data_IF_237126961292
#
_entry.id   IF_237126961292
#
_cell.length_a   1.000
_cell.length_b   1.000
_cell.length_c   1.000
_cell.angle_alpha   90.00
_cell.angle_beta   90.00
_cell.angle_gamma   90.00
#
_symmetry.space_group_name_H-M   'P 1'
#
loop_
_entity.id
_entity.type
_entity.pdbx_description
1 polymer ?
#
# COMPACT_ATOMS: atom_id res chain seq x y z
N UNK A 1 -10.66 -38.65 -49.30
CA UNK A 1 -12.41 -38.87 -48.22
C UNK A 1 -12.09 -38.21 -47.09
N UNK A 2 -12.98 -36.94 -46.56
CA UNK A 2 -13.63 -36.31 -45.39
C UNK A 2 -12.64 -36.84 -44.26
N UNK A 3 -12.10 -36.27 -43.45
CA UNK A 3 -12.37 -34.70 -42.92
C UNK A 3 -13.16 -35.01 -42.17
N UNK A 4 -12.15 -34.31 -40.55
CA UNK A 4 -13.24 -33.81 -39.38
C UNK A 4 -12.03 -32.57 -38.40
N UNK A 5 -11.40 -32.12 -38.83
CA UNK A 5 -11.41 -30.38 -37.59
C UNK A 5 -12.27 -30.06 -36.54
N UNK A 6 -11.71 -30.27 -35.60
CA UNK A 6 -12.15 -29.34 -34.53
C UNK A 6 -11.07 -29.52 -33.58
N UNK A 7 -10.26 -28.14 -32.93
CA UNK A 7 -10.30 -26.88 -33.15
C UNK A 7 -10.84 -26.56 -31.67
N UNK A 8 -10.42 -26.22 -30.51
CA UNK A 8 -10.33 -25.01 -29.29
C UNK A 8 -9.87 -24.82 -28.31
N UNK A 9 -9.20 -23.70 -28.36
CA UNK A 9 -8.67 -23.04 -27.13
C UNK A 9 -7.46 -23.76 -26.38
N UNK A 10 -6.21 -23.56 -26.07
CA UNK A 10 -5.65 -22.30 -26.10
C UNK A 10 -6.30 -21.24 -24.96
N UNK A 11 -5.97 -21.82 -23.59
CA UNK A 11 -6.22 -21.25 -22.24
C UNK A 11 -5.27 -21.91 -21.33
N UNK A 12 -3.79 -21.31 -21.47
CA UNK A 12 -2.64 -21.08 -20.30
C UNK A 12 -2.24 -19.27 -20.61
N UNK A 13 -2.14 -19.12 -19.48
CA UNK A 13 -1.94 -17.69 -19.18
C UNK A 13 -3.53 -16.76 -18.93
N UNK A 14 -3.16 -17.11 -17.35
CA UNK A 14 -3.61 -15.88 -16.85
C UNK A 14 -4.54 -16.40 -15.22
N UNK A 15 -3.62 -16.34 -14.57
CA UNK A 15 -3.14 -16.88 -13.23
C UNK A 15 -2.72 -15.40 -12.39
N UNK A 16 -2.79 -14.53 -12.77
CA UNK A 16 -2.36 -13.09 -11.40
C UNK A 16 -3.85 -12.75 -10.82
N UNK A 17 -3.49 -12.76 -9.28
CA UNK A 17 -4.20 -12.60 -8.50
C UNK A 17 -5.63 -12.72 -8.42
N UNK A 18 -6.21 -14.14 -8.85
CA UNK A 18 -7.47 -14.08 -8.95
C UNK A 18 -7.87 -14.97 -7.87
N UNK A 19 -8.45 -14.35 -6.39
CA UNK A 19 -9.11 -15.60 -5.08
C UNK A 19 -9.82 -16.31 -6.40
N UNK A 20 -9.72 -17.73 -5.84
CA UNK A 20 -10.50 -18.70 -6.41
C UNK A 20 -11.68 -18.73 -6.12
N UNK A 21 -12.95 -18.58 -7.42
CA UNK A 21 -14.19 -18.68 -6.68
C UNK A 21 -15.15 -19.46 -6.30
N UNK A 22 -14.39 -20.93 -6.58
CA UNK A 22 -15.14 -21.90 -6.13
C UNK A 22 -14.13 -21.81 -4.49
N UNK A 23 -13.65 -21.42 -3.97
CA UNK A 23 -12.98 -21.03 -2.86
C UNK A 23 -13.79 -20.26 -1.85
N UNK A 24 -14.66 -19.06 -2.49
CA UNK A 24 -15.35 -18.21 -1.84
C UNK A 24 -16.33 -18.65 -1.68
N UNK A 25 -16.86 -19.62 -2.60
CA UNK A 25 -18.41 -20.32 -2.45
C UNK A 25 -18.28 -21.74 -1.23
N UNK A 26 -17.46 -22.09 -1.65
CA UNK A 26 -16.90 -22.89 0.10
C UNK A 26 -16.34 -22.11 1.22
N UNK A 27 -16.19 -20.97 0.83
CA UNK A 27 -15.88 -20.22 2.55
C UNK A 27 -17.40 -19.40 3.16
N UNK A 28 -17.90 -19.01 2.09
CA UNK A 28 -19.81 -18.89 2.22
C UNK A 28 -20.60 -19.90 2.91
N UNK A 29 -20.81 -20.79 2.67
CA UNK A 29 -20.91 -21.83 2.96
C UNK A 29 -20.57 -22.31 4.15
N UNK A 30 -19.07 -22.54 4.75
CA UNK A 30 -18.65 -22.82 5.86
C UNK A 30 -19.19 -21.81 6.99
N UNK A 31 -18.91 -20.18 5.91
CA UNK A 31 -19.45 -19.26 7.19
C UNK A 31 -20.88 -19.11 7.46
N UNK A 32 -22.27 -19.58 6.32
CA UNK A 32 -23.12 -19.88 6.60
C UNK A 32 -23.56 -21.25 8.14
N UNK A 33 -22.62 -21.87 7.53
CA UNK A 33 -22.87 -23.07 8.72
C UNK A 33 -21.78 -22.97 9.83
N UNK A 34 -20.70 -22.17 10.14
CA UNK A 34 -20.41 -21.43 11.42
C UNK A 34 -21.33 -20.79 11.89
N UNK A 35 -21.82 -19.56 11.39
CA UNK A 35 -22.62 -18.57 12.10
C UNK A 35 -23.79 -18.85 12.84
N UNK A 36 -24.71 -20.28 12.03
CA UNK A 36 -25.04 -20.92 12.49
C UNK A 36 -25.52 -21.50 13.79
N UNK A 37 -23.85 -21.57 14.26
CA UNK A 37 -23.31 -22.15 15.32
C UNK A 37 -22.63 -21.01 16.61
N UNK A 38 -22.81 -20.11 16.00
CA UNK A 38 -21.65 -18.99 16.93
C UNK A 38 -22.67 -17.90 17.56
N UNK A 39 -23.87 -17.99 17.07
CA UNK A 39 -25.08 -17.02 16.93
C UNK A 39 -25.55 -16.29 18.58
N UNK A 40 -24.77 -16.34 19.24
CA UNK A 40 -25.15 -15.73 21.22
C UNK A 40 -23.81 -14.90 21.51
N UNK A 41 -24.36 -13.38 21.71
CA UNK A 41 -23.70 -12.45 22.93
C UNK A 41 -23.43 -13.36 23.80
N UNK A 42 -22.32 -13.78 24.17
CA UNK A 42 -21.94 -14.34 25.69
C UNK A 42 -22.11 -12.92 26.54
N UNK A 43 -23.09 -12.74 27.02
CA UNK A 43 -23.20 -11.70 28.28
C UNK A 43 -22.10 -12.27 29.64
N UNK A 44 -21.05 -11.74 30.06
CA UNK A 44 -20.39 -12.04 30.98
C UNK A 44 -19.80 -10.90 32.01
N UNK A 45 -20.61 -11.04 33.18
CA UNK A 45 -20.97 -10.28 34.15
C UNK A 45 -19.39 -10.93 35.39
N UNK A 46 -19.04 -10.34 35.97
CA UNK A 46 -18.18 -10.47 37.43
C UNK A 46 -18.99 -10.43 38.95
N UNK A 47 -18.63 -10.99 39.85
CA UNK A 47 -19.28 -10.64 40.91
C UNK A 47 -18.46 -10.73 41.96
N UNK A 48 -18.69 -9.64 43.18
CA UNK A 48 -17.48 -9.50 44.08
C UNK A 48 -17.28 -11.16 45.07
N UNK A 49 -18.23 -12.01 44.68
CA UNK A 49 -17.69 -12.98 45.47
C UNK A 49 -17.22 -13.51 44.57
N UNK A 50 -16.48 -14.10 43.30
CA UNK A 50 -15.99 -14.48 42.11
C UNK A 50 -14.21 -14.80 42.92
N UNK A 51 -13.61 -15.72 42.90
CA UNK A 51 -12.10 -15.51 42.91
C UNK A 51 -11.85 -14.07 42.26
N UNK A 52 -10.46 -13.89 42.51
CA UNK A 52 -9.71 -12.94 41.87
C UNK A 52 -9.63 -13.26 40.12
N UNK A 53 -8.93 -14.20 40.15
CA UNK A 53 -8.05 -14.56 38.71
C UNK A 53 -9.75 -14.90 37.85
N UNK A 54 -10.84 -15.28 38.52
CA UNK A 54 -12.10 -15.31 37.62
C UNK A 54 -12.43 -13.74 37.06
N UNK A 55 -12.19 -13.17 38.11
CA UNK A 55 -12.56 -11.40 38.05
C UNK A 55 -12.07 -10.94 36.78
N UNK A 56 -10.35 -11.54 36.83
CA UNK A 56 -9.52 -10.41 36.34
C UNK A 56 -9.65 -11.03 34.43
N UNK A 57 -10.30 -12.80 34.32
CA UNK A 57 -10.70 -12.96 33.21
C UNK A 57 -11.71 -12.54 33.05
N UNK A 58 -12.60 -11.90 33.50
CA UNK A 58 -14.16 -11.79 32.78
C UNK A 58 -13.56 -10.75 32.48
N UNK A 59 -12.80 -10.13 33.26
CA UNK A 59 -12.50 -8.47 32.72
C UNK A 59 -11.58 -8.77 31.31
N UNK A 60 -10.61 -9.46 31.44
CA UNK A 60 -9.72 -9.64 30.44
C UNK A 60 -10.44 -9.89 29.02
N UNK A 61 -11.53 -11.13 29.07
CA UNK A 61 -12.48 -11.54 27.34
C UNK A 61 -13.08 -10.09 27.26
N UNK A 62 -13.70 -9.38 28.36
CA UNK A 62 -14.65 -8.17 27.58
C UNK A 62 -13.80 -7.13 27.02
N UNK A 63 -12.63 -6.83 27.82
CA UNK A 63 -11.99 -6.33 27.16
C UNK A 63 -11.09 -6.50 25.50
N UNK A 64 -11.23 -7.98 25.40
CA UNK A 64 -10.73 -8.36 24.51
C UNK A 64 -11.35 -7.92 22.98
N UNK A 65 -13.18 -8.52 23.89
CA UNK A 65 -14.15 -8.19 22.73
C UNK A 65 -14.04 -6.54 22.44
N UNK A 66 -13.88 -5.92 22.77
CA UNK A 66 -13.71 -4.29 22.16
C UNK A 66 -12.81 -3.89 21.53
N UNK A 67 -11.54 -4.52 22.16
CA UNK A 67 -9.99 -4.95 21.05
C UNK A 67 -10.37 -5.23 19.95
N UNK A 68 -11.25 -6.33 19.26
CA UNK A 68 -11.95 -6.81 18.48
C UNK A 68 -12.46 -6.07 17.56
N UNK A 69 -13.55 -5.10 18.30
CA UNK A 69 -14.46 -4.42 17.50
C UNK A 69 -13.86 -3.47 16.97
N UNK A 70 -12.74 -2.42 17.79
CA UNK A 70 -11.47 -1.18 17.29
C UNK A 70 -10.48 -1.82 16.17
N UNK A 71 -10.45 -3.28 15.70
CA UNK A 71 -9.34 -3.55 15.45
C UNK A 71 -7.96 -3.85 15.63
N UNK A 72 -7.99 -3.28 16.88
CA UNK A 72 -6.85 -3.18 17.98
C UNK A 72 -6.09 -4.81 17.72
N UNK A 73 -5.70 -5.45 16.58
CA UNK A 73 -5.33 -6.75 16.90
C UNK A 73 -4.36 -7.54 17.93
N UNK A 74 -3.42 -6.07 18.11
CA UNK A 74 -2.05 -6.69 19.49
C UNK A 74 -2.67 -5.77 20.83
N UNK A 75 -3.64 -5.80 20.95
CA UNK A 75 -4.71 -5.06 21.93
C UNK A 75 -5.13 -6.77 22.53
N UNK A 76 -5.71 -7.16 21.22
CA UNK A 76 -6.56 -8.24 21.52
C UNK A 76 -6.12 -9.41 21.96
N UNK A 77 -4.67 -9.98 21.45
CA UNK A 77 -4.18 -11.03 21.83
C UNK A 77 -3.39 -10.60 23.76
N UNK A 78 -3.33 -9.35 23.74
CA UNK A 78 -2.40 -9.32 24.90
C UNK A 78 -3.56 -9.58 26.31
N UNK A 79 -5.00 -9.16 25.79
CA UNK A 79 -5.72 -8.91 26.40
C UNK A 79 -6.72 -10.62 27.09
N UNK A 80 -6.74 -11.39 24.99
CA UNK A 80 -6.95 -12.73 25.54
C UNK A 80 -6.09 -13.93 26.56
N UNK A 81 -4.38 -13.49 26.58
CA UNK A 81 -3.57 -13.89 27.28
C UNK A 81 -3.56 -13.67 28.57
N UNK A 82 -3.88 -12.40 28.89
CA UNK A 82 -4.24 -12.28 30.25
C UNK A 82 -5.08 -13.19 30.94
N UNK A 83 -6.50 -13.20 30.31
CA UNK A 83 -7.71 -14.19 30.60
C UNK A 83 -7.29 -15.74 30.42
N UNK A 84 -6.19 -16.02 29.60
CA UNK A 84 -6.20 -17.41 29.46
C UNK A 84 -5.01 -18.28 30.43
N UNK A 85 -3.97 -16.74 30.76
CA UNK A 85 -3.25 -17.25 32.22
C UNK A 85 -3.77 -17.22 33.41
N UNK A 86 -5.02 -16.83 33.83
CA UNK A 86 -5.80 -17.27 34.89
C UNK A 86 -6.76 -18.32 34.70
N UNK A 87 -7.02 -18.45 33.71
CA UNK A 87 -8.34 -19.55 33.73
C UNK A 87 -7.94 -20.95 33.07
N UNK A 88 -6.65 -21.03 32.36
CA UNK A 88 -5.94 -21.65 31.26
C UNK A 88 -5.58 -22.54 32.32
N UNK A 89 -4.99 -24.09 31.04
CA UNK A 89 -4.48 -25.46 31.82
C UNK A 89 -3.36 -25.23 32.75
N UNK A 90 -3.00 -24.15 33.36
CA UNK A 90 -2.12 -23.65 34.40
C UNK A 90 -2.88 -23.17 35.84
N UNK A 91 -3.88 -23.25 35.72
CA UNK A 91 -4.67 -21.94 36.87
C UNK A 91 -5.13 -23.38 37.86
N UNK A 92 -4.80 -23.12 39.05
CA UNK A 92 -5.58 -23.84 40.13
C UNK A 92 -6.56 -24.81 40.14
N UNK A 93 -6.53 -26.06 40.49
CA UNK A 93 -7.79 -27.15 40.32
C UNK A 93 -9.20 -26.14 40.90
N UNK A 94 -8.70 -25.20 42.17
CA UNK A 94 -10.07 -24.63 42.92
C UNK A 94 -10.79 -23.66 41.74
N UNK A 95 -9.65 -22.98 40.63
CA UNK A 95 -10.02 -22.05 39.70
C UNK A 95 -10.77 -22.56 38.19
N UNK A 96 -9.83 -24.12 38.15
CA UNK A 96 -10.80 -24.76 36.88
C UNK A 96 -11.78 -25.36 37.21
N UNK A 97 -12.29 -25.42 38.43
CA UNK A 97 -13.39 -26.15 39.03
C UNK A 97 -14.66 -24.96 38.91
N UNK A 98 -14.44 -23.62 38.78
CA UNK A 98 -15.52 -22.31 38.45
C UNK A 98 -16.13 -23.33 37.66
N UNK A 99 -17.78 -22.53 37.63
CA UNK A 99 -18.78 -22.71 36.38
C UNK A 99 -18.33 -21.54 35.78
N UNK A 100 -18.22 -20.57 35.53
CA UNK A 100 -17.61 -19.73 34.64
C UNK A 100 -16.54 -19.71 33.96
N UNK A 101 -15.46 -20.95 34.22
CA UNK A 101 -14.57 -21.30 33.28
C UNK A 101 -14.35 -21.52 31.70
N UNK A 102 -15.67 -22.60 31.76
CA UNK A 102 -16.38 -23.21 30.53
C UNK A 102 -16.50 -22.06 29.62
N UNK A 103 -17.19 -20.86 30.40
CA UNK A 103 -17.82 -19.86 29.99
C UNK A 103 -16.87 -19.00 29.33
N UNK A 104 -16.17 -18.59 30.05
CA UNK A 104 -15.34 -17.51 29.80
C UNK A 104 -14.02 -18.17 28.13
N UNK A 105 -14.08 -19.53 28.97
CA UNK A 105 -13.25 -20.40 27.42
C UNK A 105 -13.86 -20.32 26.35
N UNK A 106 -15.27 -20.63 26.27
CA UNK A 106 -15.92 -20.67 24.85
C UNK A 106 -16.47 -19.08 24.24
N UNK A 107 -16.25 -18.33 25.31
CA UNK A 107 -16.11 -16.60 24.92
C UNK A 107 -14.99 -16.53 24.12
N UNK A 108 -13.94 -16.82 24.76
CA UNK A 108 -12.11 -16.66 23.96
C UNK A 108 -12.77 -17.49 22.57
N UNK A 109 -13.13 -18.76 22.90
CA UNK A 109 -13.05 -19.31 21.22
C UNK A 109 -14.04 -18.56 20.27
N UNK A 110 -15.02 -18.20 20.86
CA UNK A 110 -15.57 -17.52 19.71
C UNK A 110 -15.25 -16.24 19.04
N UNK A 111 -14.38 -15.42 20.30
CA UNK A 111 -13.55 -13.94 19.86
C UNK A 111 -12.80 -14.68 18.69
N UNK A 112 -11.67 -15.90 19.04
CA UNK A 112 -10.51 -16.43 18.10
C UNK A 112 -10.87 -16.74 16.92
N UNK A 113 -12.37 -17.41 16.79
CA UNK A 113 -13.38 -17.54 15.61
C UNK A 113 -13.61 -16.29 14.41
N UNK A 114 -14.22 -15.04 15.10
CA UNK A 114 -14.17 -13.77 14.52
C UNK A 114 -12.57 -13.09 14.42
N UNK A 115 -12.05 -13.36 14.70
CA UNK A 115 -10.85 -12.80 14.54
C UNK A 115 -9.63 -13.40 13.57
N UNK A 116 -10.02 -14.65 13.34
CA UNK A 116 -9.64 -15.30 12.54
C UNK A 116 -10.26 -15.84 11.11
N UNK A 117 -11.55 -15.03 11.21
CA UNK A 117 -11.97 -14.22 9.65
C UNK A 117 -11.71 -13.09 9.41
N UNK A 118 -10.75 -12.32 10.05
CA UNK A 118 -10.39 -10.96 9.50
C UNK A 118 -8.56 -12.01 9.10
N UNK A 119 -8.64 -13.03 8.88
CA UNK A 119 -7.15 -13.83 8.64
C UNK A 119 -7.89 -14.49 7.25
N UNK A 120 -6.99 -15.53 6.97
CA UNK A 120 -7.78 -16.42 5.88
C UNK A 120 -8.58 -17.70 5.77
N UNK A 121 -8.53 -18.22 5.15
CA UNK A 121 -9.14 -19.72 5.28
C UNK A 121 -8.13 -20.78 6.32
N UNK A 122 -6.86 -20.49 6.31
CA UNK A 122 -6.21 -21.51 6.85
C UNK A 122 -6.38 -21.02 8.26
N UNK A 123 -6.21 -19.93 8.71
CA UNK A 123 -6.60 -19.35 9.77
C UNK A 123 -8.20 -20.11 10.64
N UNK A 124 -9.04 -20.17 10.03
CA UNK A 124 -10.30 -20.35 9.99
C UNK A 124 -10.30 -21.71 10.58
N UNK A 125 -9.72 -22.39 10.21
CA UNK A 125 -9.15 -24.16 9.85
C UNK A 125 -8.41 -24.90 11.37
N UNK A 126 -7.21 -23.73 11.66
CA UNK A 126 -6.78 -23.93 12.43
C UNK A 126 -7.35 -23.55 13.65
N UNK A 127 -7.96 -22.50 14.11
CA UNK A 127 -9.01 -22.07 14.85
C UNK A 127 -9.94 -22.75 15.35
N UNK A 128 -10.60 -23.31 14.41
CA UNK A 128 -12.14 -24.19 14.82
C UNK A 128 -11.36 -25.47 15.20
N UNK A 129 -10.14 -25.82 14.40
CA UNK A 129 -9.74 -27.56 15.26
C UNK A 129 -10.09 -28.01 16.18
N UNK A 130 -11.32 -28.57 17.01
CA UNK A 130 -11.63 -29.27 18.35
C UNK A 130 -10.69 -30.03 18.78
N UNK A 131 -9.79 -30.74 18.09
CA UNK A 131 -8.42 -31.47 18.63
C UNK A 131 -7.87 -30.32 19.50
N UNK A 132 -7.05 -30.16 20.83
CA UNK A 132 -6.50 -29.46 21.27
C UNK A 132 -5.35 -30.37 22.20
N UNK A 133 -3.91 -29.91 21.81
CA UNK A 133 -2.66 -31.24 22.31
C UNK A 133 -2.40 -30.33 23.13
N UNK A 134 -2.25 -30.91 24.49
CA UNK A 134 -1.17 -30.22 25.65
C UNK A 134 0.45 -30.77 25.63
N UNK A 135 0.58 -31.37 24.42
CA UNK A 135 1.80 -32.37 24.03
C UNK A 135 2.52 -31.92 22.50
N UNK A 136 3.64 -31.90 22.44
CA UNK A 136 4.01 -31.23 20.99
C UNK A 136 5.73 -31.78 21.58
N UNK A 137 6.10 -31.90 20.59
CA UNK A 137 7.83 -31.96 20.33
C UNK A 137 8.43 -31.01 20.33
N UNK A 138 9.67 -30.62 20.99
CA UNK A 138 10.13 -29.14 21.51
C UNK A 138 10.86 -28.37 20.41
N UNK A 139 11.23 -29.54 19.29
CA UNK A 139 11.81 -29.53 17.70
C UNK A 139 10.71 -28.42 16.88
N UNK A 140 9.68 -29.17 16.88
CA UNK A 140 8.13 -28.73 16.09
C UNK A 140 8.29 -27.18 17.07
N UNK A 141 8.34 -27.21 17.97
CA UNK A 141 7.56 -25.91 18.94
C UNK A 141 8.75 -24.52 18.37
N UNK A 142 9.81 -25.22 18.32
CA UNK A 142 11.13 -24.77 17.80
C UNK A 142 10.92 -23.98 16.45
N UNK A 143 10.19 -24.87 15.97
CA UNK A 143 10.32 -24.29 13.91
C UNK A 143 9.03 -23.49 13.66
N UNK A 144 8.07 -23.66 14.73
CA UNK A 144 6.83 -22.52 15.11
C UNK A 144 6.89 -21.79 15.32
N UNK A 145 7.85 -21.19 16.54
CA UNK A 145 8.09 -19.88 17.15
C UNK A 145 9.69 -19.33 15.96
N UNK A 146 10.68 -20.07 15.53
CA UNK A 146 10.68 -19.07 14.02
C UNK A 146 9.73 -18.55 12.97
N UNK A 147 8.77 -19.46 12.97
CA UNK A 147 7.77 -19.27 11.51
C UNK A 147 7.04 -17.73 12.26
N UNK A 148 6.68 -17.48 13.52
CA UNK A 148 6.12 -16.83 13.94
C UNK A 148 6.91 -15.03 14.56
N UNK A 149 8.41 -15.47 14.62
CA UNK A 149 9.23 -14.54 14.76
C UNK A 149 9.57 -13.98 13.29
N UNK A 150 9.17 -14.93 12.50
CA UNK A 150 9.28 -14.19 10.81
C UNK A 150 8.15 -13.39 10.20
N UNK A 151 7.17 -14.41 10.86
CA UNK A 151 5.83 -13.38 10.21
C UNK A 151 5.68 -12.01 11.26
N UNK A 152 6.11 -11.97 12.80
CA UNK A 152 6.62 -10.50 13.30
C UNK A 152 6.85 -9.15 12.18
N UNK A 153 8.01 -9.98 11.57
CA UNK A 153 9.12 -9.47 11.12
C UNK A 153 8.76 -8.85 9.24
N UNK A 154 7.86 -9.84 8.67
CA UNK A 154 6.73 -9.58 8.11
C UNK A 154 5.91 -8.59 7.79
N UNK A 155 5.39 -8.48 9.21
CA UNK A 155 3.65 -7.07 9.43
C UNK A 155 4.94 -5.98 9.60
N UNK A 156 6.31 -6.08 10.22
CA UNK A 156 6.59 -4.81 10.36
C UNK A 156 7.46 -4.22 9.45
N UNK A 157 7.56 -5.29 8.19
CA UNK A 157 8.33 -5.03 6.96
C UNK A 157 8.00 -3.32 6.62
N UNK A 158 8.65 -3.02 5.57
CA UNK A 158 7.99 -1.52 5.17
C UNK A 158 7.96 -1.57 3.47
N UNK A 159 8.27 -3.02 2.83
CA UNK A 159 8.33 -3.27 1.92
C UNK A 159 7.35 -4.32 1.41
N UNK A 160 6.48 -4.47 0.52
CA UNK A 160 5.64 -5.63 -0.24
C UNK A 160 6.57 -7.01 -0.04
N UNK A 161 7.99 -6.56 -1.18
CA UNK A 161 8.50 -7.53 -1.43
C UNK A 161 9.12 -7.93 -0.18
N UNK A 162 9.61 -7.86 0.51
CA UNK A 162 9.99 -8.35 2.14
C UNK A 162 8.98 -8.73 2.84
N UNK A 163 7.93 -8.43 2.82
CA UNK A 163 6.59 -8.96 3.68
C UNK A 163 6.32 -10.35 3.15
N UNK A 164 6.56 -10.19 1.23
CA UNK A 164 5.97 -11.61 0.36
C UNK A 164 7.06 -12.43 0.58
N UNK A 165 8.62 -12.21 0.67
CA UNK A 165 9.50 -13.39 1.12
C UNK A 165 9.72 -13.97 2.59
N UNK A 166 9.36 -12.93 3.47
CA UNK A 166 8.91 -13.38 4.81
C UNK A 166 7.69 -14.22 4.97
N UNK A 167 6.66 -14.12 4.57
CA UNK A 167 5.72 -14.53 4.57
C UNK A 167 5.84 -16.10 3.90
N UNK A 168 6.42 -16.13 3.04
CA UNK A 168 6.60 -17.38 2.07
C UNK A 168 7.81 -18.19 3.01
N UNK A 169 9.05 -17.50 3.95
CA UNK A 169 9.26 -18.13 5.42
C UNK A 169 9.12 -18.65 6.76
N UNK A 170 7.58 -18.11 6.92
CA UNK A 170 6.72 -18.46 7.75
C UNK A 170 5.85 -19.91 7.46
N UNK A 171 5.48 -19.84 5.91
CA UNK A 171 5.13 -20.87 5.93
C UNK A 171 6.11 -21.97 5.65
N UNK A 172 6.61 -21.96 5.07
CA UNK A 172 8.01 -23.36 5.37
C UNK A 172 8.58 -23.43 6.16
N UNK A 173 8.35 -23.08 7.69
CA UNK A 173 8.44 -22.78 8.76
C UNK A 173 7.16 -23.79 9.35
N UNK A 174 5.80 -23.27 8.97
CA UNK A 174 5.13 -24.29 9.65
C UNK A 174 4.79 -25.42 8.93
N UNK A 175 5.34 -25.94 7.92
CA UNK A 175 4.87 -26.77 6.93
C UNK A 175 6.59 -28.13 7.86
N UNK A 176 8.00 -27.07 8.17
CA UNK A 176 8.58 -28.01 9.02
C UNK A 176 8.41 -28.29 9.86
N UNK A 177 7.49 -27.52 10.90
CA UNK A 177 6.89 -28.12 12.40
C UNK A 177 6.08 -29.06 12.17
N UNK A 178 4.96 -29.10 11.27
CA UNK A 178 4.17 -30.25 11.01
C UNK A 178 4.78 -31.51 10.61
N UNK A 179 5.58 -31.40 9.73
CA UNK A 179 6.44 -32.53 9.33
C UNK A 179 7.17 -33.20 10.60
N UNK A 180 7.60 -32.21 11.28
CA UNK A 180 8.58 -32.94 12.68
C UNK A 180 7.24 -34.01 13.97
N UNK A 181 6.75 -32.90 13.88
CA UNK A 181 5.38 -33.36 14.89
C UNK A 181 3.87 -32.78 14.60
N UNK A 182 2.78 -33.05 13.76
CA UNK A 182 1.59 -32.99 13.22
C UNK A 182 0.72 -32.46 14.63
N UNK A 183 1.15 -33.00 15.55
CA UNK A 183 0.46 -32.22 16.96
C UNK A 183 0.21 -30.43 17.25
N UNK A 184 1.82 -30.57 16.81
CA UNK A 184 2.21 -28.78 17.25
C UNK A 184 1.46 -27.75 16.57
N UNK A 185 0.44 -27.96 15.30
CA UNK A 185 -0.36 -27.58 15.22
C UNK A 185 -1.89 -27.11 15.59
N UNK A 186 -1.98 -28.06 16.55
CA UNK A 186 -3.13 -28.39 17.60
C UNK A 186 -2.42 -27.76 19.45
N UNK A 187 -1.17 -27.45 19.26
CA UNK A 187 -0.63 -27.73 20.90
C UNK A 187 -1.35 -26.27 21.76
N UNK A 188 -1.45 -26.19 22.70
CA UNK A 188 -1.79 -25.63 23.72
C UNK A 188 -1.11 -25.80 24.72
N UNK A 189 -0.16 -25.30 25.47
CA UNK A 189 0.71 -25.57 26.65
C UNK A 189 1.73 -24.53 26.90
N UNK A 190 2.88 -24.34 27.94
CA UNK A 190 3.83 -23.95 28.27
C UNK A 190 4.82 -23.69 26.92
N UNK A 191 5.49 -22.49 26.89
CA UNK A 191 6.68 -21.68 26.33
C UNK A 191 7.81 -22.73 26.46
N UNK A 192 8.55 -23.42 25.06
CA UNK A 192 9.69 -24.15 25.51
C UNK A 192 10.93 -23.57 25.87
N UNK A 193 10.37 -22.19 26.10
CA UNK A 193 11.79 -21.20 26.33
C UNK A 193 10.90 -20.31 27.33
N UNK A 194 10.85 -20.03 28.38
CA UNK A 194 10.31 -19.07 29.22
C UNK A 194 8.85 -19.55 29.72
N UNK A 195 8.48 -18.59 30.67
CA UNK A 195 7.55 -18.71 31.84
C UNK A 195 6.05 -18.46 30.68
N UNK A 196 5.33 -19.20 30.07
CA UNK A 196 4.33 -18.42 29.55
C UNK A 196 3.26 -19.46 28.98
N UNK A 197 2.33 -18.81 28.43
CA UNK A 197 1.31 -20.07 27.56
C UNK A 197 1.46 -20.27 26.17
N UNK A 198 1.26 -20.49 25.73
CA UNK A 198 1.59 -20.67 24.09
C UNK A 198 0.17 -21.09 23.29
N UNK A 199 -0.41 -20.99 22.28
CA UNK A 199 -1.71 -21.47 21.56
C UNK A 199 -1.48 -20.76 20.54
N UNK A 200 -0.96 -22.36 19.70
CA UNK A 200 -0.38 -22.09 18.22
C UNK A 200 -1.35 -22.03 17.28
N UNK A 201 -2.87 -22.70 17.34
CA UNK A 201 -3.70 -22.44 16.71
C UNK A 201 -3.98 -20.68 16.41
N UNK A 202 -3.95 -19.88 17.33
CA UNK A 202 -4.18 -18.84 18.01
C UNK A 202 -2.92 -18.03 17.00
N UNK A 203 -2.18 -18.50 17.31
CA UNK A 203 -1.11 -17.27 17.24
C UNK A 203 -0.69 -17.54 15.47
N UNK A 204 -0.72 -18.65 14.83
CA UNK A 204 -1.09 -18.26 13.37
C UNK A 204 -2.15 -17.89 13.12
N UNK A 205 -3.24 -18.09 13.55
CA UNK A 205 -4.60 -17.21 12.79
C UNK A 205 -4.30 -15.62 13.01
N UNK A 206 -3.29 -15.32 14.78
CA UNK A 206 -2.99 -14.01 14.61
C UNK A 206 -1.90 -13.74 13.93
N UNK A 207 -1.01 -14.02 13.17
CA UNK A 207 0.18 -13.97 12.04
C UNK A 207 -0.80 -14.02 10.92
N UNK A 208 -1.58 -14.60 10.48
CA UNK A 208 -2.67 -14.64 9.56
C UNK A 208 -3.10 -12.95 8.91
N UNK A 209 -3.57 -12.88 10.30
CA UNK A 209 -4.83 -12.28 10.20
C UNK A 209 -3.93 -10.65 9.87
N UNK A 210 -2.74 -10.51 10.43
CA UNK A 210 -1.74 -9.46 10.09
C UNK A 210 -1.30 -9.49 9.18
N UNK A 211 -0.86 -10.43 8.56
CA UNK A 211 -0.67 -10.51 6.76
C UNK A 211 -1.88 -10.09 5.98
N UNK A 212 -3.01 -10.21 6.39
CA UNK A 212 -3.62 -10.04 5.13
C UNK A 212 -4.18 -8.78 5.63
N UNK A 213 -4.40 -8.26 7.07
CA UNK A 213 -4.40 -6.30 6.89
C UNK A 213 -3.74 -5.69 6.20
N UNK A 214 -2.12 -6.10 6.50
CA UNK A 214 -0.81 -5.38 5.77
C UNK A 214 -0.77 -5.44 3.65
N UNK A 215 -1.23 -6.51 4.08
CA UNK A 215 -2.00 -6.86 2.29
C UNK A 215 -2.59 -6.23 1.58
N UNK A 216 -3.94 -5.98 2.64
CA UNK A 216 -5.04 -4.45 2.03
C UNK A 216 -4.98 -3.60 2.23
N UNK A 217 -3.57 -3.50 2.97
CA UNK A 217 -3.09 -2.09 3.30
C UNK A 217 -1.88 -1.39 2.10
N UNK A 218 -1.42 -2.80 1.26
CA UNK A 218 -0.78 -2.46 0.21
C UNK A 218 -1.62 -2.41 -1.10
N UNK A 219 -2.26 -2.86 -0.93
CA UNK A 219 -3.51 -2.70 -2.21
C UNK A 219 -4.27 -1.20 -1.80
N UNK A 220 -4.49 -1.14 -0.67
CA UNK A 220 -4.93 0.40 -0.95
C UNK A 220 -4.28 1.58 -1.37
N UNK A 221 -2.66 0.91 -1.04
CA UNK A 221 -1.80 1.98 -1.99
C UNK A 221 -1.57 1.42 -3.44
N UNK A 222 -1.78 2.78 -4.28
CA UNK A 222 -1.47 2.43 -5.85
C UNK A 222 -0.23 1.77 -5.50
N UNK A 223 -0.07 0.67 -6.41
CA UNK A 223 1.40 0.16 -7.07
C UNK A 223 2.28 1.51 -7.86
N UNK A 224 3.44 1.88 -6.81
CA UNK A 224 4.73 2.35 -7.17
C UNK A 224 4.49 2.11 -9.15
N UNK A 225 4.26 2.87 -9.54
CA UNK A 225 4.81 2.59 -11.35
C UNK A 225 6.17 2.10 -11.26
N UNK A 226 6.06 0.63 -11.83
CA UNK A 226 7.50 -0.16 -12.18
C UNK A 226 8.63 0.99 -12.98
N UNK A 227 9.53 1.38 -12.58
CA UNK A 227 10.35 2.19 -13.06
C UNK A 227 10.82 1.15 -14.22
N UNK A 228 10.24 1.42 -15.28
CA UNK A 228 10.44 0.88 -16.45
C UNK A 228 11.26 1.61 -17.45
N UNK A 229 11.96 2.96 -17.01
CA UNK A 229 13.29 3.34 -17.14
C UNK A 229 14.20 2.63 -17.89
N UNK A 230 14.51 2.84 -19.02
CA UNK A 230 15.77 2.56 -19.38
C UNK A 230 16.41 3.69 -19.75
N UNK A 231 17.82 4.18 -19.02
CA UNK A 231 18.89 4.91 -19.39
C UNK A 231 19.63 4.84 -20.47
N UNK A 232 19.52 6.30 -20.96
CA UNK A 232 20.33 6.16 -22.84
C UNK A 232 20.83 7.67 -22.65
N UNK A 233 21.78 7.58 -23.39
CA UNK A 233 22.50 8.94 -23.50
C UNK A 233 21.69 9.40 -25.14
N UNK A 234 21.63 10.86 -25.31
CA UNK A 234 20.94 11.24 -26.42
C UNK A 234 20.59 12.83 -26.71
N UNK A 235 20.17 13.40 -27.59
CA UNK A 235 19.91 14.46 -27.59
C UNK A 235 18.56 15.27 -26.59
N UNK A 236 18.90 16.16 -26.10
CA UNK A 236 18.09 16.78 -25.03
C UNK A 236 17.97 18.34 -24.47
N UNK A 237 17.28 19.15 -23.48
CA UNK A 237 17.63 19.79 -22.86
C UNK A 237 17.02 20.23 -20.92
N UNK A 238 17.92 21.27 -20.37
CA UNK A 238 17.25 21.65 -19.46
C UNK A 238 16.94 23.03 -19.36
N UNK A 239 15.92 22.96 -18.30
CA UNK A 239 15.69 24.15 -18.42
C UNK A 239 15.77 25.20 -17.16
N UNK A 240 16.32 26.20 -16.80
CA UNK A 240 16.79 27.12 -16.17
C UNK A 240 16.10 28.83 -15.98
N UNK A 241 15.50 28.92 -15.19
CA UNK A 241 14.99 30.02 -14.45
C UNK A 241 15.91 30.79 -14.17
N UNK A 242 15.97 32.52 -14.32
CA UNK A 242 17.16 33.26 -14.24
C UNK A 242 16.34 34.51 -13.85
N UNK A 243 16.75 35.06 -13.02
CA UNK A 243 16.10 36.75 -12.83
C UNK A 243 17.75 37.65 -12.85
N UNK A 244 17.29 39.05 -12.99
CA UNK A 244 18.47 39.90 -12.61
C UNK A 244 17.45 41.34 -11.96
N UNK A 245 17.94 41.76 -10.79
CA UNK A 245 17.14 42.20 -10.23
C UNK A 245 17.76 43.67 -10.60
N UNK A 246 16.87 45.01 -10.81
CA UNK A 246 17.04 46.36 -11.44
C UNK A 246 18.09 47.14 -10.69
N UNK A 247 19.08 47.48 -10.82
CA UNK A 247 20.50 48.14 -10.08
C UNK A 247 20.03 49.35 -10.08
N UNK A 248 19.59 50.23 -11.23
CA UNK A 248 19.70 51.62 -11.50
C UNK A 248 18.34 52.28 -12.87
N UNK A 249 18.19 53.14 -13.55
CA UNK A 249 17.21 53.66 -14.64
C UNK A 249 17.89 52.68 -15.59
N UNK A 250 17.19 51.81 -16.62
CA UNK A 250 17.45 50.46 -17.41
C UNK A 250 18.35 50.10 -17.44
N UNK A 251 19.23 49.59 -15.89
CA UNK A 251 20.21 48.29 -15.40
C UNK A 251 19.97 47.73 -15.03
N UNK A 252 20.18 46.75 -15.16
CA UNK A 252 19.97 45.46 -14.46
C UNK A 252 21.82 44.85 -13.88
N UNK A 253 21.31 44.14 -12.95
CA UNK A 253 22.43 43.45 -12.71
C UNK A 253 23.34 41.66 -13.29
N UNK A 254 23.61 41.09 -12.77
CA UNK A 254 24.06 39.95 -13.56
C UNK A 254 22.86 38.86 -13.40
N UNK A 255 22.62 37.64 -14.17
CA UNK A 255 21.81 37.24 -14.12
C UNK A 255 21.56 36.22 -12.81
N UNK A 256 21.11 35.46 -11.69
CA UNK A 256 21.22 34.37 -10.62
C UNK A 256 20.27 33.66 -11.18
N UNK A 257 20.72 32.26 -11.15
CA UNK A 257 19.52 31.26 -11.27
C UNK A 257 18.50 31.25 -9.87
N UNK A 258 17.49 31.10 -10.21
CA UNK A 258 16.29 30.97 -9.02
C UNK A 258 15.86 29.93 -9.03
N UNK A 259 16.21 29.00 -9.74
CA UNK A 259 15.38 27.65 -10.22
C UNK A 259 15.82 26.98 -11.04
N UNK A 260 15.93 25.66 -11.53
CA UNK A 260 16.61 24.68 -12.32
C UNK A 260 15.33 23.51 -12.41
N UNK A 261 14.94 22.57 -13.11
CA UNK A 261 14.69 20.93 -12.82
C UNK A 261 15.81 20.30 -12.71
N UNK A 262 16.14 20.05 -11.38
CA UNK A 262 17.16 18.99 -10.40
C UNK A 262 17.40 17.94 -11.34
N UNK A 263 16.47 17.51 -12.46
CA UNK A 263 16.59 16.80 -13.40
C UNK A 263 16.66 17.44 -14.51
N UNK A 264 17.09 16.40 -15.95
CA UNK A 264 16.64 16.87 -16.92
C UNK A 264 14.87 16.26 -17.06
N UNK A 265 13.92 17.64 -17.72
CA UNK A 265 12.49 17.13 -17.74
C UNK A 265 12.79 15.60 -18.51
N UNK A 266 12.02 14.96 -17.78
CA UNK A 266 12.17 12.91 -17.92
C UNK A 266 11.50 13.23 -19.32
N UNK A 267 11.93 12.68 -20.22
CA UNK A 267 11.26 12.45 -21.30
C UNK A 267 10.92 13.49 -22.64
N UNK A 268 11.93 14.51 -22.71
CA UNK A 268 11.90 14.78 -23.50
C UNK A 268 13.52 15.04 -24.64
N UNK A 269 13.13 13.76 -25.60
CA UNK A 269 14.06 13.49 -26.57
C UNK A 269 13.93 14.58 -27.79
N UNK A 270 14.92 15.22 -27.70
CA UNK A 270 15.05 16.52 -28.84
C UNK A 270 15.47 15.55 -29.95
N UNK A 271 15.07 15.40 -31.05
CA UNK A 271 15.61 14.78 -32.43
C UNK A 271 16.58 15.84 -32.31
N UNK A 272 17.87 15.23 -32.66
CA UNK A 272 19.69 15.66 -33.02
C UNK A 272 19.67 16.98 -33.83
N UNK A 273 18.54 16.16 -35.24
CA UNK A 273 18.59 17.32 -35.81
C UNK A 273 17.99 18.85 -35.54
N UNK A 274 17.03 18.51 -34.80
CA UNK A 274 16.17 19.95 -34.11
C UNK A 274 16.76 20.56 -33.17
N UNK A 275 18.11 20.39 -32.30
CA UNK A 275 18.66 21.03 -31.88
C UNK A 275 19.51 22.18 -32.49
N UNK A 276 19.20 23.47 -31.64
CA UNK A 276 19.53 24.46 -32.13
C UNK A 276 21.28 24.60 -32.69
N UNK A 277 21.77 25.16 -34.10
CA UNK A 277 23.04 25.26 -34.51
C UNK A 277 23.84 26.17 -33.77
N UNK A 278 22.84 27.02 -33.18
CA UNK A 278 24.06 28.13 -32.20
C UNK A 278 23.22 28.76 -30.80
N UNK A 279 24.01 29.10 -29.89
CA UNK A 279 23.67 29.44 -28.46
C UNK A 279 22.94 31.15 -29.26
N UNK A 280 21.54 31.03 -28.42
CA UNK A 280 21.21 32.42 -29.31
C UNK A 280 20.57 33.19 -27.97
N UNK A 281 21.05 32.84 -26.81
CA UNK A 281 20.93 33.30 -25.20
C UNK A 281 21.78 34.95 -25.55
N UNK A 282 21.31 35.81 -24.71
CA UNK A 282 22.11 36.75 -24.81
C UNK A 282 23.30 36.56 -23.52
N UNK A 283 24.40 37.29 -23.89
CA UNK A 283 26.32 37.05 -23.71
C UNK A 283 26.07 37.37 -21.91
N UNK A 284 25.60 37.83 -21.22
CA UNK A 284 25.31 38.57 -19.97
C UNK A 284 23.91 37.29 -19.63
N UNK A 285 23.28 36.67 -19.95
CA UNK A 285 22.86 35.32 -20.11
C UNK A 285 23.96 34.49 -20.01
N UNK A 286 24.64 33.86 -20.79
CA UNK A 286 25.27 32.60 -21.27
C UNK A 286 26.19 32.64 -20.20
N UNK A 287 27.00 33.86 -19.84
CA UNK A 287 28.37 33.99 -18.81
C UNK A 287 27.75 33.78 -17.42
N UNK A 288 26.89 33.95 -16.88
CA UNK A 288 26.07 33.80 -15.55
C UNK A 288 26.18 32.05 -15.00
N UNK A 289 25.08 31.72 -16.45
CA UNK A 289 24.74 30.39 -16.60
C UNK A 289 26.21 29.38 -16.58
N UNK A 290 27.39 29.50 -17.21
CA UNK A 290 28.51 29.02 -17.22
C UNK A 290 29.29 28.99 -15.83
N UNK A 291 29.03 30.33 -14.76
CA UNK A 291 29.68 29.95 -13.78
C UNK A 291 29.12 30.20 -12.82
N UNK A 292 27.41 29.43 -12.99
CA UNK A 292 26.75 29.25 -11.89
C UNK A 292 26.75 27.47 -11.99
N UNK A 293 26.18 27.22 -12.99
CA UNK A 293 26.29 25.59 -13.20
C UNK A 293 26.96 24.82 -13.51
N UNK A 294 28.16 24.39 -12.37
CA UNK A 294 29.04 23.57 -12.78
C UNK A 294 29.00 22.54 -13.53
N UNK A 295 27.82 21.79 -13.81
CA UNK A 295 27.92 21.14 -15.04
C UNK A 295 27.51 21.17 -16.62
N UNK A 296 27.76 22.32 -16.97
CA UNK A 296 27.75 22.61 -17.92
C UNK A 296 29.03 22.49 -18.94
N UNK A 297 28.53 21.50 -20.21
CA UNK A 297 29.78 21.07 -20.57
C UNK A 297 30.27 22.12 -21.60
N UNK A 298 31.50 22.27 -22.09
CA UNK A 298 32.24 23.46 -23.10
C UNK A 298 30.99 23.17 -24.56
N UNK A 299 30.43 21.92 -24.96
CA UNK A 299 29.25 22.10 -26.17
C UNK A 299 27.98 22.26 -25.81
N UNK A 300 27.63 22.55 -24.72
CA UNK A 300 26.35 22.87 -24.35
C UNK A 300 25.56 24.03 -25.34
N UNK A 301 24.82 24.32 -25.92
CA UNK A 301 23.72 25.46 -26.43
C UNK A 301 23.29 26.05 -25.43
N UNK A 302 23.07 27.20 -25.18
CA UNK A 302 21.82 27.88 -24.57
C UNK A 302 21.16 28.70 -25.62
N UNK A 303 20.10 28.88 -25.18
CA UNK A 303 18.83 29.48 -25.76
C UNK A 303 17.57 29.96 -24.86
N UNK A 304 17.46 31.16 -25.33
CA UNK A 304 16.10 31.56 -24.59
C UNK A 304 14.48 30.87 -24.66
N UNK A 305 14.45 30.21 -24.13
CA UNK A 305 13.15 29.79 -23.81
C UNK A 305 11.89 31.15 -23.42
N UNK A 306 11.38 31.89 -24.80
CA UNK A 306 10.58 32.87 -24.85
C UNK A 306 11.20 34.54 -24.88
N UNK A 307 10.08 35.20 -24.50
CA UNK A 307 10.71 36.40 -24.15
C UNK A 307 10.83 36.67 -22.51
N UNK A 308 11.88 37.76 -21.92
CA UNK A 308 12.05 38.25 -20.95
C UNK A 308 10.58 38.92 -20.30
N UNK A 309 10.27 38.26 -19.19
CA UNK A 309 9.21 38.98 -18.47
C UNK A 309 9.81 39.98 -17.10
N UNK A 310 8.62 40.68 -16.36
CA UNK A 310 8.96 41.69 -15.96
C UNK A 310 8.38 41.65 -14.78
N UNK A 311 8.68 41.64 -13.62
CA UNK A 311 8.40 41.73 -12.15
C UNK A 311 8.97 42.71 -11.13
N UNK A 312 7.30 43.39 -10.73
CA UNK A 312 7.73 44.49 -9.71
C UNK A 312 7.54 43.57 -7.96
N UNK A 313 8.42 43.39 -7.53
CA UNK A 313 9.19 43.41 -5.98
C UNK A 313 9.07 44.62 -5.40
N UNK A 314 10.29 44.47 -4.35
CA UNK A 314 10.75 45.45 -3.99
C UNK A 314 11.73 46.48 -4.89
N UNK A 315 12.15 46.08 -5.74
CA UNK A 315 12.87 46.31 -7.08
C UNK A 315 12.35 45.60 -8.03
N UNK A 316 12.28 46.33 -9.49
CA UNK A 316 11.98 45.39 -10.59
C UNK A 316 12.99 44.62 -11.16
N UNK A 317 12.38 43.43 -10.84
CA UNK A 317 13.09 42.11 -11.52
C UNK A 317 12.84 41.64 -13.41
N UNK A 318 13.84 41.24 -13.97
CA UNK A 318 13.90 40.96 -15.46
C UNK A 318 14.01 39.18 -14.90
N UNK A 319 12.97 39.00 -15.52
CA UNK A 319 12.70 37.40 -15.85
C UNK A 319 13.21 36.93 -17.11
N UNK A 320 13.97 35.23 -17.36
CA UNK A 320 13.23 34.44 -18.55
C UNK A 320 13.38 32.82 -17.84
N UNK A 321 13.45 32.06 -18.98
CA UNK A 321 14.06 30.60 -19.10
C UNK A 321 14.55 30.27 -19.76
N UNK A 322 15.65 29.49 -19.42
CA UNK A 322 17.08 29.33 -20.40
C UNK A 322 16.74 27.70 -20.89
N UNK A 323 16.98 27.24 -22.14
CA UNK A 323 17.43 25.89 -22.65
C UNK A 323 18.84 25.77 -22.69
N UNK A 324 18.80 24.82 -22.05
CA UNK A 324 20.46 24.37 -22.37
C UNK A 324 20.34 22.86 -22.96
N UNK A 325 20.66 23.10 -24.01
CA UNK A 325 20.47 22.22 -25.36
C UNK A 325 21.87 21.03 -24.74
N UNK A 326 21.97 19.61 -24.74
CA UNK A 326 23.14 18.89 -24.76
C UNK A 326 23.04 17.90 -25.98
N UNK A 327 24.24 17.47 -26.91
CA UNK A 327 24.05 16.37 -27.30
C UNK A 327 24.08 14.63 -27.16
N UNK A 328 24.46 14.82 -25.48
CA UNK A 328 24.35 13.56 -24.51
C UNK A 328 23.79 13.67 -23.38
N UNK A 329 22.65 14.35 -23.34
CA UNK A 329 22.08 14.13 -22.00
C UNK A 329 21.69 12.84 -21.81
N UNK A 330 21.63 11.83 -20.72
CA UNK A 330 21.65 11.21 -19.57
C UNK A 330 19.98 11.46 -19.80
N UNK A 331 19.59 10.44 -20.28
CA UNK A 331 17.56 10.27 -20.00
C UNK A 331 17.43 9.20 -20.20
N UNK A 332 16.35 9.28 -19.52
CA UNK A 332 15.46 8.00 -19.09
C UNK A 332 14.58 8.07 -19.73
N UNK A 333 14.20 6.69 -20.75
CA UNK A 333 13.23 6.20 -21.22
C UNK A 333 12.30 4.98 -20.48
N UNK A 334 10.99 5.83 -19.99
CA UNK A 334 10.07 4.54 -20.28
C UNK A 334 9.52 3.54 -21.31
N UNK A 335 8.83 2.69 -21.32
CA UNK A 335 8.10 2.38 -22.41
C UNK A 335 7.03 3.08 -23.16
N UNK A 336 6.48 3.92 -22.39
CA UNK A 336 5.99 5.03 -22.60
C UNK A 336 7.16 6.17 -23.23
N UNK A 337 6.87 7.17 -24.12
CA UNK A 337 7.76 7.95 -24.63
C UNK A 337 8.95 7.40 -25.50
N UNK A 338 9.13 6.37 -25.33
CA UNK A 338 10.35 5.93 -26.67
C UNK A 338 9.55 4.70 -27.74
N UNK A 339 8.58 4.42 -27.45
CA UNK A 339 7.70 4.33 -28.84
C UNK A 339 6.81 5.78 -29.48
N UNK A 340 6.42 6.35 -28.51
CA UNK A 340 5.74 7.12 -29.14
C UNK A 340 6.27 8.73 -28.26
N UNK A 341 6.44 9.73 -28.40
CA UNK A 341 7.13 11.06 -27.84
C UNK A 341 5.43 12.21 -27.60
N UNK A 342 4.93 11.19 -28.06
CA UNK A 342 3.43 12.37 -27.63
C UNK A 342 2.46 11.72 -26.57
N UNK A 343 3.09 10.93 -25.94
CA UNK A 343 2.76 9.68 -24.67
C UNK A 343 3.21 10.04 -23.63
N UNK A 344 3.03 10.00 -22.63
CA UNK A 344 3.30 10.36 -20.63
C UNK A 344 2.56 9.57 -20.14
N UNK A 345 3.46 9.14 -19.04
CA UNK A 345 3.12 8.41 -17.89
C UNK A 345 3.30 8.83 -16.55
N UNK A 346 3.04 7.87 -15.88
CA UNK A 346 3.54 8.13 -14.25
C UNK A 346 5.12 8.17 -13.96
N UNK A 347 5.79 6.78 -14.26
CA UNK A 347 7.02 6.36 -14.58
C UNK A 347 7.88 7.37 -15.19
N UNK A 348 7.30 8.49 -15.41
CA UNK A 348 8.39 9.51 -16.32
C UNK A 348 8.60 10.82 -15.58
N UNK A 349 7.47 10.31 -14.44
CA UNK A 349 7.04 11.74 -13.48
C UNK A 349 6.15 12.61 -13.83
N UNK A 350 5.09 12.17 -14.46
CA UNK A 350 4.08 13.11 -14.91
C UNK A 350 2.92 13.42 -13.80
N UNK A 351 3.12 14.16 -13.25
CA UNK A 351 2.25 14.49 -11.90
C UNK A 351 1.20 14.29 -12.15
N UNK A 352 0.08 15.00 -13.28
CA UNK A 352 -0.82 14.53 -13.96
C UNK A 352 -1.53 13.20 -13.98
N UNK A 353 -0.54 12.22 -14.69
CA UNK A 353 -0.53 10.92 -15.16
C UNK A 353 -0.42 10.31 -13.35
N UNK A 354 -0.06 10.82 -12.43
CA UNK A 354 0.20 10.12 -11.08
C UNK A 354 -1.01 10.71 -10.18
N UNK A 355 -1.64 11.85 -10.25
CA UNK A 355 -2.95 11.93 -9.83
C UNK A 355 -4.24 11.55 -9.92
N UNK A 356 -3.72 11.40 -11.74
CA UNK A 356 -5.71 10.34 -12.20
C UNK A 356 -5.44 8.77 -11.61
N UNK A 357 -3.95 8.04 -11.81
CA UNK A 357 -4.06 6.97 -11.64
C UNK A 357 -4.35 6.64 -9.84
N UNK A 358 -3.62 7.33 -8.96
CA UNK A 358 -3.98 7.53 -7.44
C UNK A 358 -5.30 7.50 -7.15
N UNK A 359 -5.97 8.81 -7.64
CA UNK A 359 -7.30 9.16 -7.81
C UNK A 359 -8.05 8.02 -7.92
N UNK A 360 -8.29 7.76 -8.99
CA UNK A 360 -8.79 6.22 -9.37
C UNK A 360 -8.56 4.92 -8.98
N UNK A 361 -7.33 4.71 -8.20
CA UNK A 361 -7.24 3.66 -7.11
C UNK A 361 -7.88 3.93 -6.01
N UNK A 362 -7.88 4.63 -5.08
CA UNK A 362 -8.40 5.62 -4.01
C UNK A 362 -9.93 5.34 -4.08
N UNK A 363 -10.62 5.55 -5.10
CA UNK A 363 -12.14 5.67 -5.05
C UNK A 363 -12.24 4.38 -5.50
N UNK A 364 -11.90 3.22 -6.23
CA UNK A 364 -12.34 2.05 -6.53
C UNK A 364 -12.00 1.23 -5.01
N UNK A 365 -11.30 1.89 -4.03
CA UNK A 365 -10.77 1.53 -2.93
C UNK A 365 -11.84 1.33 -1.60
N UNK A 366 -12.62 2.89 -2.08
CA UNK A 366 -13.19 3.64 -1.22
C UNK A 366 -14.78 3.06 -1.56
N UNK A 367 -15.14 2.43 -2.69
CA UNK A 367 -15.90 1.86 -2.86
C UNK A 367 -15.91 0.19 -2.22
N UNK A 368 -14.95 -0.54 -2.44
CA UNK A 368 -14.89 -1.68 -2.31
C UNK A 368 -14.86 -1.67 -0.73
N UNK A 369 -14.33 -1.00 0.54
CA UNK A 369 -14.27 -0.60 1.54
C UNK A 369 -15.90 -0.24 1.98
N UNK A 370 -16.66 0.41 1.20
CA UNK A 370 -18.19 0.75 1.53
C UNK A 370 -19.11 -0.90 1.06
N UNK A 371 -18.71 -1.60 0.40
CA UNK A 371 -19.22 -3.05 0.14
C UNK A 371 -18.90 -3.56 1.22
N UNK A 372 -17.70 -3.48 1.76
CA UNK A 372 -17.25 -4.41 3.12
C UNK A 372 -17.34 -3.80 4.62
N UNK A 373 -19.04 -3.38 4.50
CA UNK A 373 -19.15 -2.40 5.88
C UNK A 373 -18.10 -1.53 6.28
N UNK A 374 -16.81 -1.18 6.01
CA UNK A 374 -15.79 -0.21 6.67
C UNK A 374 -15.89 0.98 6.70
N UNK A 375 -16.47 1.91 6.85
CA UNK A 375 -17.13 2.97 6.66
C UNK A 375 -15.83 4.14 6.94
N UNK A 376 -15.03 3.73 8.10
CA UNK A 376 -13.82 4.49 8.55
C UNK A 376 -12.85 4.76 7.45
N UNK A 377 -12.91 3.07 6.55
CA UNK A 377 -11.63 2.71 5.80
C UNK A 377 -11.99 3.60 4.70
N UNK A 378 -13.25 3.67 3.79
CA UNK A 378 -13.98 4.36 3.02
C UNK A 378 -13.82 5.59 3.31
N UNK A 379 -13.95 6.25 3.97
CA UNK A 379 -13.72 7.78 4.54
C UNK A 379 -12.24 8.25 4.10
N UNK A 380 -11.17 7.36 4.65
CA UNK A 380 -9.58 7.88 4.50
C UNK A 380 -9.23 7.90 3.27
N UNK A 381 -10.09 6.38 2.69
CA UNK A 381 -9.56 6.41 0.86
C UNK A 381 -9.94 7.26 0.22
N UNK A 382 -11.71 7.61 0.66
CA UNK A 382 -12.12 9.32 0.04
C UNK A 382 -11.42 10.83 0.02
N UNK A 383 -10.48 10.14 0.81
CA UNK A 383 -10.24 11.77 1.56
C UNK A 383 -8.52 11.44 0.42
N UNK A 384 -7.89 10.49 0.32
CA UNK A 384 -6.55 10.05 0.09
C UNK A 384 -6.78 10.25 -1.65
N UNK A 385 -8.04 10.02 -2.25
CA UNK A 385 -8.56 10.73 -3.77
C UNK A 385 -8.77 11.54 -4.07
N UNK A 386 -8.95 12.62 -2.70
CA UNK A 386 -9.17 13.75 -3.25
C UNK A 386 -8.23 14.76 -3.09
N UNK A 387 -7.14 14.38 -2.58
CA UNK A 387 -5.74 14.63 -1.79
C UNK A 387 -4.79 14.52 -3.51
N UNK A 388 -4.95 13.43 -4.18
CA UNK A 388 -4.36 12.87 -4.74
C UNK A 388 -4.90 13.70 -6.09
N UNK A 389 -6.46 14.13 -6.22
CA UNK A 389 -6.78 14.87 -7.19
C UNK A 389 -6.74 16.35 -7.23
N UNK A 390 -5.85 16.74 -6.59
CA UNK A 390 -5.64 17.88 -5.71
C UNK A 390 -4.83 18.97 -6.30
N UNK A 391 -4.23 18.42 -7.78
CA UNK A 391 -3.15 18.99 -8.07
C UNK A 391 -3.88 20.14 -9.28
N UNK A 392 -2.38 20.91 -9.65
CA UNK A 392 -2.35 22.10 -10.38
C UNK A 392 -2.48 21.40 -11.97
N UNK A 393 -3.59 21.75 -12.83
CA UNK A 393 -4.16 21.56 -14.10
C UNK A 393 -3.82 22.68 -14.92
N UNK A 394 -2.58 23.73 -14.38
CA UNK A 394 -2.47 24.89 -15.55
C UNK A 394 -1.03 24.28 -15.99
N UNK A 395 -1.01 24.87 -17.43
CA UNK A 395 -0.33 24.17 -18.86
C UNK A 395 -0.25 22.92 -19.85
N UNK A 396 -1.83 22.65 -19.65
CA UNK A 396 -2.03 21.54 -20.49
C UNK A 396 -1.72 21.94 -21.80
N UNK A 397 -0.59 20.90 -22.14
CA UNK A 397 -0.30 21.08 -24.20
C UNK A 397 -1.03 19.71 -24.85
N UNK A 398 -0.58 18.92 -25.69
CA UNK A 398 -0.85 18.44 -26.76
C UNK A 398 -0.34 16.68 -26.32
N UNK A 399 -0.46 16.93 -25.21
CA UNK A 399 0.57 15.37 -24.61
C UNK A 399 -0.81 14.12 -24.38
N UNK A 400 -0.76 13.05 -24.43
CA UNK A 400 -1.40 11.73 -24.27
C UNK A 400 -0.78 11.12 -23.10
N UNK A 401 -1.86 10.99 -22.02
CA UNK A 401 -1.10 9.95 -21.19
C UNK A 401 -1.62 8.30 -21.16
N UNK A 402 -0.60 7.59 -20.89
CA UNK A 402 -1.04 6.06 -20.59
C UNK A 402 -1.12 5.91 -19.02
N UNK A 403 -2.58 5.53 -19.31
CA UNK A 403 -3.01 5.14 -17.74
C UNK A 403 -2.55 3.80 -17.51
N UNK A 404 -2.88 3.41 -16.06
CA UNK A 404 -2.68 1.86 -15.85
C UNK A 404 -3.32 1.00 -16.49
N UNK A 405 -4.70 0.78 -17.05
CA UNK A 405 -5.44 0.69 -17.51
C UNK A 405 -4.97 0.10 -19.37
N UNK A 406 -3.38 1.04 -19.37
CA UNK A 406 -3.18 0.99 -21.13
C UNK A 406 -4.15 1.75 -21.93
N UNK A 407 -5.51 2.36 -21.42
CA UNK A 407 -6.22 3.30 -22.12
C UNK A 407 -5.00 4.87 -22.28
N UNK A 408 -4.84 4.76 -23.32
CA UNK A 408 -4.31 6.50 -23.95
C UNK A 408 -5.18 7.50 -23.95
N UNK A 409 -5.08 8.46 -23.52
CA UNK A 409 -5.92 9.79 -22.95
C UNK A 409 -5.35 11.36 -23.44
N UNK A 410 -6.24 11.62 -24.20
CA UNK A 410 -5.55 12.98 -24.29
C UNK A 410 -5.57 13.94 -22.98
N UNK A 411 -4.63 14.70 -23.02
CA UNK A 411 -4.42 15.46 -21.72
C UNK A 411 -5.93 16.54 -20.89
N UNK A 412 -6.12 16.64 -21.94
CA UNK A 412 -7.57 17.76 -21.63
C UNK A 412 -9.08 16.62 -21.36
N UNK A 413 -8.81 15.42 -21.89
CA UNK A 413 -9.70 14.41 -20.91
C UNK A 413 -9.41 13.58 -19.56
N UNK A 414 -8.23 13.92 -19.25
CA UNK A 414 -7.23 13.53 -18.13
C UNK A 414 -7.47 14.57 -17.21
N UNK A 415 -7.42 15.72 -17.47
CA UNK A 415 -8.37 16.93 -16.56
C UNK A 415 -9.36 16.96 -16.55
N UNK A 416 -10.41 16.35 -16.95
CA UNK A 416 -11.89 16.55 -16.96
C UNK A 416 -12.08 15.72 -15.89
N UNK A 417 -11.37 14.48 -16.23
CA UNK A 417 -11.57 13.22 -14.99
C UNK A 417 -10.75 13.34 -13.94
N UNK A 418 -9.57 13.23 -13.92
CA UNK A 418 -9.43 14.15 -12.60
C UNK A 418 -9.91 15.15 -11.58
N UNK A 419 -11.00 16.35 -12.37
CA UNK A 419 -11.41 17.06 -11.81
C UNK A 419 -12.98 16.67 -11.56
N UNK A 420 -13.56 15.80 -12.05
CA UNK A 420 -14.71 15.01 -11.88
C UNK A 420 -14.30 13.47 -10.61
N UNK A 421 -13.31 12.74 -10.76
CA UNK A 421 -13.15 12.22 -9.33
C UNK A 421 -12.81 13.05 -8.18
N UNK A 422 -11.84 14.18 -8.46
CA UNK A 422 -12.08 15.69 -7.22
C UNK A 422 -13.59 15.29 -6.48
N UNK A 423 -14.40 15.89 -7.24
CA UNK A 423 -16.04 16.22 -7.55
C UNK A 423 -16.52 14.96 -6.69
N UNK A 424 -16.59 13.67 -7.35
CA UNK A 424 -16.77 12.20 -6.60
C UNK A 424 -16.50 12.29 -5.31
N UNK A 425 -15.03 12.58 -4.78
CA UNK A 425 -14.35 12.24 -3.35
C UNK A 425 -15.11 13.37 -2.67
N UNK A 426 -15.32 14.50 -3.05
CA UNK A 426 -15.40 15.49 -2.10
C UNK A 426 -17.02 15.14 -1.83
N UNK A 427 -18.02 14.70 -2.43
CA UNK A 427 -19.54 14.20 -2.60
C UNK A 427 -19.57 13.05 -1.59
N UNK A 428 -18.27 11.82 -1.62
CA UNK A 428 -18.40 10.84 -0.92
C UNK A 428 -18.01 11.46 0.94
N UNK A 429 -16.99 12.14 1.07
CA UNK A 429 -16.50 12.53 1.98
C UNK A 429 -17.75 13.48 2.80
N UNK A 430 -19.07 14.55 1.76
CA UNK A 430 -19.95 15.24 2.33
C UNK A 430 -21.17 14.71 2.98
N UNK A 431 -21.12 13.53 2.17
CA UNK A 431 -22.42 12.28 2.26
C UNK A 431 -22.48 11.55 3.95
N UNK A 432 -23.44 10.97 3.89
CA UNK A 432 -23.65 9.62 4.43
C UNK A 432 -22.82 8.29 3.65
N UNK A 433 -22.42 8.71 2.14
CA UNK A 433 -22.71 7.73 1.14
C UNK A 433 -21.34 6.41 2.00
N UNK A 434 -20.34 6.08 2.50
CA UNK A 434 -19.79 5.30 3.20
C UNK A 434 -20.14 4.59 4.28
N UNK A 435 -21.76 5.51 4.97
CA UNK A 435 -22.22 4.78 6.01
C UNK A 435 -23.59 3.93 5.60
N UNK A 436 -23.58 4.05 4.47
CA UNK A 436 -24.64 3.59 3.41
C UNK A 436 -24.46 2.30 2.85
N UNK A 437 -24.48 0.98 3.41
CA UNK A 437 -23.69 -0.58 1.92
C UNK A 437 -24.45 -0.23 1.31
N UNK A 438 -24.34 -0.74 0.20
CA UNK A 438 -24.48 -1.47 -1.11
C UNK A 438 -25.45 -2.36 -1.27
#
# INVERSE_FOLDING_TARGET
MKGIWIGVALGIVASACGVNPDRMAVIEQRKAELAAKASGKIELEYSDSDPQPIRDAVQSVNESETKLEESDFDGYMTRRYAALAAVGPLASEEVLAHPKVPIILTKIANLDQKFAEAGNARSIEVVANPERSGAASADALYAVQDGLDTCARAYASTSRTETDELYRRYETNLERANATDSQVMAYVGKKPSGAGLIDVPAEIAFCEARISYKRAVWADEPAEAADLSTDYNGCGYFEVNIEAAQTSPNVFADYTIVGSSSQPQTGIAVACEKMPPASDAPTNVQRPLRDQLLWLAPGDLVSMAGPFEYEQRDVLYKKGTVRVFRSDAPLKTSKCGSEDPTITCEAEGSELAKAFNHAQHYLNRAEHHRAVPAPEKCTEMAQKAFDAANVSTQGAGDKQILTVDKEVLAQAQIVARVEAMKSQASQILSSDWCSKPQ
#
